data_IF_791234736293
#
_entry.id   IF_791234736293
#
_cell.length_a   1.000
_cell.length_b   1.000
_cell.length_c   1.000
_cell.angle_alpha   90.00
_cell.angle_beta   90.00
_cell.angle_gamma   90.00
#
_symmetry.space_group_name_H-M   'P 1'
#
loop_
_entity.id
_entity.type
_entity.pdbx_description
1 polymer ?
#
# COMPACT_ATOMS: atom_id res chain seq x y z
N UNK A 1 23.93 -10.01 15.67
CA UNK A 1 22.85 -9.39 16.19
C UNK A 1 21.42 -9.37 14.47
N UNK A 2 20.87 -9.70 14.38
CA UNK A 2 20.17 -9.95 12.93
C UNK A 2 18.93 -8.72 13.07
N UNK A 3 18.89 -7.97 12.11
CA UNK A 3 18.21 -6.66 12.21
C UNK A 3 16.61 -7.32 12.21
N UNK A 4 16.27 -6.75 13.18
CA UNK A 4 14.22 -7.23 13.52
C UNK A 4 13.51 -6.40 13.01
N UNK A 5 12.54 -6.98 11.55
CA UNK A 5 12.07 -6.54 10.74
C UNK A 5 10.72 -6.67 11.56
N UNK A 6 9.87 -5.30 11.56
CA UNK A 6 8.33 -4.99 12.35
C UNK A 6 7.47 -4.97 10.94
N UNK A 7 6.19 -5.97 10.77
CA UNK A 7 5.60 -6.05 9.93
C UNK A 7 4.33 -5.95 10.62
N UNK A 8 3.12 -5.06 9.78
CA UNK A 8 1.60 -5.54 10.28
C UNK A 8 0.66 -5.68 8.78
N UNK A 9 -0.53 -6.17 9.24
CA UNK A 9 -1.53 -6.52 8.42
C UNK A 9 -2.59 -6.01 8.69
N UNK A 10 -3.20 -5.41 7.51
CA UNK A 10 -4.32 -4.67 7.28
C UNK A 10 -5.15 -4.91 6.31
N UNK A 11 -6.12 -5.82 6.77
CA UNK A 11 -7.28 -6.69 5.76
C UNK A 11 -8.81 -5.96 6.65
N UNK A 12 -9.53 -6.37 5.79
CA UNK A 12 -11.26 -6.47 5.90
C UNK A 12 -11.33 -7.72 7.40
N UNK A 13 -12.68 -7.16 7.98
CA UNK A 13 -13.20 -8.61 8.65
C UNK A 13 -12.51 -7.51 10.19
N UNK A 14 -11.84 -6.51 10.59
CA UNK A 14 -11.44 -6.07 11.93
C UNK A 14 -12.18 -4.83 11.96
N UNK A 15 -12.95 -4.55 13.20
CA UNK A 15 -13.15 -2.87 13.48
C UNK A 15 -12.42 -1.79 13.46
N UNK A 16 -13.01 -1.08 12.92
CA UNK A 16 -12.48 0.47 12.07
C UNK A 16 -11.92 1.24 13.17
N UNK A 17 -12.36 1.32 14.69
CA UNK A 17 -11.93 1.47 15.82
C UNK A 17 -10.45 0.89 16.31
N UNK A 18 -10.42 -0.50 15.97
CA UNK A 18 -9.46 -1.58 16.79
C UNK A 18 -8.27 -0.94 15.76
N UNK A 19 -8.87 -1.12 14.37
CA UNK A 19 -7.50 -0.46 13.80
C UNK A 19 -6.90 0.49 14.20
N UNK A 20 -7.11 1.78 14.17
CA UNK A 20 -6.12 2.94 14.32
C UNK A 20 -5.29 2.97 16.23
N UNK A 21 -6.19 2.16 17.06
CA UNK A 21 -5.50 1.97 17.99
C UNK A 21 -3.95 0.66 17.87
N UNK A 22 -4.65 -0.22 16.90
CA UNK A 22 -3.47 -1.32 16.74
C UNK A 22 -2.39 -0.16 15.63
N UNK A 23 -2.58 0.63 14.95
CA UNK A 23 -1.68 1.40 14.50
C UNK A 23 -0.87 2.05 14.91
N UNK A 24 -1.63 2.84 16.59
CA UNK A 24 -0.36 3.79 17.29
C UNK A 24 0.13 2.99 18.24
N UNK A 25 -0.42 1.81 18.60
CA UNK A 25 0.65 0.28 19.04
C UNK A 25 1.94 -0.43 18.16
N UNK A 26 1.55 -0.05 16.88
CA UNK A 26 2.48 -1.09 15.89
C UNK A 26 3.55 0.28 15.30
N UNK A 27 3.04 1.09 15.65
CA UNK A 27 4.00 2.74 15.19
C UNK A 27 4.58 3.19 16.05
N UNK A 28 4.26 3.40 17.72
CA UNK A 28 4.67 3.83 18.46
C UNK A 28 5.93 4.78 18.73
N UNK A 29 6.78 3.55 17.97
CA UNK A 29 8.18 4.15 18.08
C UNK A 29 8.71 4.30 17.08
N UNK A 30 8.02 4.76 15.74
CA UNK A 30 8.32 4.91 14.08
C UNK A 30 8.98 3.89 13.72
N UNK A 31 8.46 2.78 13.95
CA UNK A 31 9.12 1.57 13.77
C UNK A 31 8.98 0.50 13.07
N UNK A 32 7.73 0.40 12.37
CA UNK A 32 7.39 -0.07 11.38
C UNK A 32 7.76 -0.15 10.36
N UNK A 33 8.17 -1.37 9.39
CA UNK A 33 9.03 -1.18 7.85
C UNK A 33 7.77 -1.72 7.03
N UNK A 34 7.29 -2.97 7.57
CA UNK A 34 6.66 -3.08 6.25
C UNK A 34 5.30 -3.45 6.61
N UNK A 35 4.34 -2.72 5.66
CA UNK A 35 2.57 -2.76 5.79
C UNK A 35 2.43 -3.74 4.35
N UNK A 36 1.35 -4.49 5.15
CA UNK A 36 0.30 -5.62 4.02
C UNK A 36 -1.40 -5.12 3.84
N UNK A 37 -1.88 -4.82 3.08
CA UNK A 37 -3.07 -4.48 3.33
C UNK A 37 -3.80 -4.38 2.12
N UNK A 38 -5.19 -4.80 2.18
CA UNK A 38 -6.12 -4.84 1.45
C UNK A 38 -6.40 -3.46 0.59
N UNK A 39 -6.19 -2.55 -0.89
CA UNK A 39 -6.46 -1.60 -1.21
C UNK A 39 -7.53 -0.77 -0.10
N UNK A 40 -9.03 -0.78 -0.10
CA UNK A 40 -9.89 -0.09 0.44
C UNK A 40 -9.40 0.26 2.35
N UNK A 41 -8.60 -0.77 2.55
CA UNK A 41 -8.17 -0.89 4.47
C UNK A 41 -6.72 0.14 4.26
N UNK A 42 -6.25 -0.21 3.05
CA UNK A 42 -4.58 0.87 2.96
C UNK A 42 -5.47 2.51 2.75
N UNK A 43 -6.47 2.92 2.19
CA UNK A 43 -7.21 3.88 1.90
C UNK A 43 -7.48 4.22 3.36
N UNK A 44 -8.09 3.12 4.01
CA UNK A 44 -8.75 4.09 5.33
C UNK A 44 -7.79 3.77 6.47
N UNK A 45 -6.51 3.17 6.28
CA UNK A 45 -5.91 3.85 7.22
C UNK A 45 -4.77 5.10 6.84
N UNK A 46 -4.59 5.39 5.71
CA UNK A 46 -4.27 6.78 5.10
C UNK A 46 -4.56 7.85 5.55
N UNK A 47 -6.51 7.39 5.39
CA UNK A 47 -7.29 8.53 5.60
C UNK A 47 -7.55 9.01 7.49
N UNK A 48 -7.64 7.79 8.56
CA UNK A 48 -8.23 7.88 9.38
C UNK A 48 -6.81 8.64 10.58
N UNK A 49 -5.33 8.14 10.03
CA UNK A 49 -4.34 8.26 10.68
C UNK A 49 -3.49 9.69 10.74
N UNK A 50 -4.49 10.43 9.35
CA UNK A 50 -3.77 11.78 9.71
C UNK A 50 -2.25 12.34 9.56
N UNK A 51 -1.42 13.14 8.87
CA UNK A 51 -0.08 12.70 8.97
C UNK A 51 0.35 12.39 10.66
N UNK A 52 0.19 12.47 11.28
CA UNK A 52 0.52 11.73 12.72
C UNK A 52 0.85 10.81 13.42
N UNK A 53 0.30 9.69 12.87
CA UNK A 53 0.31 8.55 13.45
C UNK A 53 0.98 7.35 11.82
N UNK A 54 1.21 7.76 11.11
CA UNK A 54 2.30 7.18 10.49
C UNK A 54 2.43 7.81 8.85
N UNK A 55 3.56 8.56 8.41
CA UNK A 55 4.24 9.27 7.40
C UNK A 55 4.45 7.90 6.53
N UNK A 56 3.63 8.06 5.55
CA UNK A 56 4.23 7.21 3.57
C UNK A 56 5.40 8.22 3.22
N UNK A 57 5.84 9.59 3.61
CA UNK A 57 6.77 9.98 2.52
C UNK A 57 7.83 9.58 2.88
N UNK A 58 8.33 8.75 3.52
CA UNK A 58 9.88 7.65 2.94
C UNK A 58 9.47 6.54 2.75
N UNK A 59 8.14 5.91 2.21
CA UNK A 59 8.24 4.82 1.69
C UNK A 59 9.40 4.67 0.04
N UNK A 60 10.07 3.65 0.47
CA UNK A 60 11.01 2.90 -1.01
C UNK A 60 10.78 1.93 -1.93
N UNK A 61 9.52 1.53 -1.03
CA UNK A 61 9.28 0.07 -2.36
C UNK A 61 7.86 0.15 -1.96
N UNK A 62 6.68 0.05 -3.14
CA UNK A 62 5.52 -0.40 -3.44
C UNK A 62 5.60 -1.60 -4.00
N UNK A 63 4.82 -2.48 -3.65
CA UNK A 63 3.98 -4.15 -3.97
C UNK A 63 2.80 -4.01 -4.46
N UNK A 64 2.60 -4.27 -5.91
CA UNK A 64 1.26 -4.53 -5.90
C UNK A 64 1.00 -6.13 -6.22
N UNK A 65 0.46 -6.64 -5.80
CA UNK A 65 0.09 -8.14 -5.80
C UNK A 65 -1.48 -8.75 -6.67
N UNK A 66 -1.68 -9.33 -7.52
CA UNK A 66 -2.44 -9.98 -8.30
C UNK A 66 -3.67 -8.40 -8.83
N UNK A 67 -2.72 -7.63 -9.56
CA UNK A 67 -2.72 -6.29 -9.96
C UNK A 67 -4.27 -6.35 -10.49
N UNK A 68 -4.17 -7.78 -11.73
CA UNK A 68 -5.30 -7.44 -12.56
C UNK A 68 -6.63 -7.67 -11.83
N UNK A 69 -6.34 -9.29 -10.34
CA UNK A 69 -7.29 -9.25 -9.93
C UNK A 69 -7.95 -8.08 -8.94
N UNK A 70 -7.08 -7.43 -8.65
CA UNK A 70 -7.27 -5.94 -8.04
C UNK A 70 -8.18 -5.03 -8.49
N UNK A 71 -8.04 -4.58 -10.02
CA UNK A 71 -8.67 -4.01 -10.57
C UNK A 71 -9.78 -5.34 -10.77
N UNK A 72 -10.35 -6.26 -10.86
CA UNK A 72 -11.43 -6.64 -11.41
C UNK A 72 -12.50 -6.61 -10.13
N UNK A 73 -11.82 -6.27 -9.22
CA UNK A 73 -12.74 -6.45 -7.63
C UNK A 73 -12.94 -5.13 -7.88
N UNK A 74 -13.02 -3.84 -8.47
CA UNK A 74 -13.02 -2.74 -8.56
C UNK A 74 -12.10 -1.50 -7.83
N UNK A 75 -10.86 -2.15 -7.32
CA UNK A 75 -10.58 -1.39 -6.37
C UNK A 75 -9.33 -0.54 -7.34
N UNK A 76 -9.67 -0.07 -8.31
CA UNK A 76 -9.12 1.24 -9.27
C UNK A 76 -9.23 2.54 -8.56
N UNK A 77 -10.26 2.85 -7.86
CA UNK A 77 -10.29 4.17 -6.86
C UNK A 77 -9.35 4.57 -6.18
N UNK A 78 -9.21 3.39 -5.32
CA UNK A 78 -8.35 2.91 -3.96
C UNK A 78 -6.81 3.20 -4.58
N UNK A 79 -6.70 2.31 -5.07
CA UNK A 79 -5.28 2.00 -6.13
C UNK A 79 -4.74 3.87 -6.45
N UNK A 80 -5.69 4.31 -7.47
CA UNK A 80 -5.26 5.84 -7.15
C UNK A 80 -4.51 6.74 -5.78
N UNK A 81 -6.01 6.65 -5.02
CA UNK A 81 -6.07 7.24 -4.07
C UNK A 81 -5.01 6.81 -3.01
N UNK A 82 -4.26 5.41 -3.29
CA UNK A 82 -2.97 5.22 -2.29
C UNK A 82 -1.57 6.02 -3.18
N UNK A 83 -1.66 5.84 -4.29
CA UNK A 83 -0.37 6.14 -5.27
C UNK A 83 -0.49 7.52 -5.29
N UNK A 84 -1.51 8.25 -5.44
CA UNK A 84 -1.91 9.88 -4.76
C UNK A 84 -1.07 10.57 -3.49
N UNK A 85 -1.14 9.80 -2.85
CA UNK A 85 -0.01 10.12 -1.41
C UNK A 85 1.28 9.33 -1.21
N UNK A 86 1.87 9.03 -1.84
CA UNK A 86 3.10 8.14 -2.24
C UNK A 86 4.26 8.49 -2.99
N UNK A 87 5.55 8.77 -1.84
CA UNK A 87 6.48 9.89 -3.05
C UNK A 87 6.51 9.45 -3.83
N UNK A 88 6.75 10.37 -5.23
CA UNK A 88 7.02 9.82 -6.53
C UNK A 88 8.66 8.77 -6.81
N UNK A 89 9.40 9.15 -5.61
CA UNK A 89 10.62 8.73 -6.21
C UNK A 89 10.68 6.87 -4.74
N UNK A 90 10.27 6.01 -5.43
CA UNK A 90 10.38 4.40 -5.32
C UNK A 90 10.02 3.53 -6.27
N UNK A 91 10.59 2.55 -5.60
CA UNK A 91 10.60 1.29 -6.61
C UNK A 91 9.03 0.62 -6.31
N UNK A 92 8.32 0.00 -7.89
CA UNK A 92 7.07 -0.42 -7.43
C UNK A 92 7.38 -2.01 -8.11
N UNK A 93 7.53 -2.71 -7.64
CA UNK A 93 6.87 -3.94 -7.88
C UNK A 93 5.29 -4.52 -8.35
N UNK A 94 5.30 -4.92 -9.47
CA UNK A 94 3.78 -5.23 -10.15
C UNK A 94 3.96 -6.27 -10.57
N UNK A 95 2.87 -6.96 -9.59
CA UNK A 95 2.78 -8.62 -10.30
C UNK A 95 1.23 -8.98 -10.77
N UNK A 96 1.13 -9.66 -11.89
CA UNK A 96 0.13 -9.80 -12.46
C UNK A 96 0.29 -11.17 -13.14
N UNK A 97 -1.34 -11.98 -12.85
CA UNK A 97 -1.36 -13.39 -14.29
C UNK A 97 -1.56 -12.83 -15.53
N UNK A 98 -2.34 -12.10 -15.64
CA UNK A 98 -2.39 -10.95 -17.24
C UNK A 98 -2.34 -9.93 -17.18
N UNK A 99 -2.27 -9.56 -18.63
CA UNK A 99 -1.64 -7.78 -18.36
C UNK A 99 -3.19 -7.14 -19.55
N UNK A 100 -3.96 -6.61 -19.10
CA UNK A 100 -5.13 -6.32 -19.30
C UNK A 100 -4.99 -4.56 -19.68
N UNK A 101 -5.34 -3.63 -20.14
CA UNK A 101 -5.40 -2.51 -21.00
C UNK A 101 -5.48 -1.66 -19.27
N UNK A 102 -6.46 -1.85 -18.60
CA UNK A 102 -6.11 -1.12 -17.48
C UNK A 102 -5.07 -1.38 -16.02
N UNK A 103 -4.65 -2.44 -16.28
CA UNK A 103 -3.69 -2.71 -15.59
C UNK A 103 -2.26 -1.86 -16.48
N UNK A 104 -2.24 -2.02 -17.98
CA UNK A 104 -0.97 -1.14 -18.64
C UNK A 104 -2.09 0.69 -18.23
N UNK A 105 -2.76 0.67 -18.12
CA UNK A 105 -2.83 2.32 -17.61
C UNK A 105 -2.52 2.52 -15.98
N UNK A 106 -2.90 1.67 -15.21
CA UNK A 106 -1.79 1.40 -13.70
C UNK A 106 -0.34 1.60 -13.78
N UNK A 107 0.21 0.43 -14.50
CA UNK A 107 1.79 0.73 -14.78
C UNK A 107 2.36 2.23 -15.40
N UNK A 108 1.43 2.74 -16.23
CA UNK A 108 1.81 4.04 -16.76
C UNK A 108 1.78 5.43 -15.22
N UNK A 109 0.82 4.95 -14.08
CA UNK A 109 0.34 5.94 -13.41
C UNK A 109 1.07 5.87 -11.79
N UNK A 110 1.31 4.14 -11.87
CA UNK A 110 2.22 3.57 -10.67
C UNK A 110 3.69 3.69 -10.70
N UNK A 111 4.35 3.39 -12.10
CA UNK A 111 5.75 3.08 -12.20
C UNK A 111 6.52 3.83 -12.82
N UNK A 112 7.95 4.07 -12.87
CA UNK A 112 8.57 5.30 -13.55
C UNK A 112 9.53 3.76 -14.49
N UNK A 113 10.01 3.86 -15.52
CA UNK A 113 10.84 3.33 -16.31
C UNK A 113 10.61 1.96 -15.79
N UNK A 114 9.54 1.21 -15.91
CA UNK A 114 9.39 -0.35 -15.70
C UNK A 114 10.39 -1.16 -16.40
N UNK A 115 10.71 -2.26 -16.01
CA UNK A 115 11.33 -3.29 -16.93
C UNK A 115 10.29 -4.21 -16.58
N UNK A 116 9.47 -5.03 -18.33
CA UNK A 116 8.65 -6.23 -18.45
C UNK A 116 9.51 -7.07 -18.38
N UNK A 117 9.25 -8.37 -17.32
CA UNK A 117 10.15 -9.75 -17.53
C UNK A 117 9.40 -10.59 -17.61
#
# INVERSE_FOLDING_TARGET
PGLKLRKQLFVGGADGKAAAAAIRRVDAKGELQIVVATPGRMVKLMNLVGREVMSFKTLEILVLDEADRLLQLGFSHDLDAILSQLPKQRRTGLFSATLTSELQQLMKSGMRNPVHV
#
